data_IF_745240869272
#
_entry.id   IF_745240869272
#
_cell.length_a   1.000
_cell.length_b   1.000
_cell.length_c   1.000
_cell.angle_alpha   90.00
_cell.angle_beta   90.00
_cell.angle_gamma   90.00
#
_symmetry.space_group_name_H-M   'P 1'
#
loop_
_entity.id
_entity.type
_entity.pdbx_description
1 polymer ?
#
# COMPACT_ATOMS: atom_id res chain seq x y z
N UNK A 1 33.51 37.79 -23.36
CA UNK A 1 32.35 37.90 -22.76
C UNK A 1 31.39 37.27 -22.82
N UNK A 2 30.76 36.98 -24.25
CA UNK A 2 29.82 36.26 -24.73
C UNK A 2 30.28 34.45 -24.31
N UNK A 3 31.10 33.93 -24.11
CA UNK A 3 31.26 32.21 -23.71
C UNK A 3 31.27 31.84 -22.57
N UNK A 4 31.39 32.93 -21.45
CA UNK A 4 31.36 32.58 -20.04
C UNK A 4 29.65 32.35 -19.55
N UNK A 5 28.90 33.39 -20.55
CA UNK A 5 27.63 33.22 -20.13
C UNK A 5 27.00 31.79 -20.05
N UNK A 6 27.47 30.86 -21.81
CA UNK A 6 26.87 30.62 -21.95
C UNK A 6 27.16 28.99 -21.37
N UNK A 7 28.37 29.09 -20.91
CA UNK A 7 28.69 28.08 -19.87
C UNK A 7 28.14 27.94 -18.63
N UNK A 8 27.91 28.84 -18.37
CA UNK A 8 26.95 28.98 -17.00
C UNK A 8 26.03 28.86 -16.78
N UNK A 9 25.00 28.66 -18.41
CA UNK A 9 23.21 28.70 -18.63
C UNK A 9 23.86 26.73 -18.58
N UNK A 10 24.83 26.82 -19.61
CA UNK A 10 24.39 24.84 -19.73
C UNK A 10 24.47 24.12 -18.24
N UNK A 11 25.51 24.57 -17.46
CA UNK A 11 25.47 23.70 -16.04
C UNK A 11 24.74 24.41 -14.75
N UNK A 12 24.15 25.17 -15.14
CA UNK A 12 22.47 25.58 -14.72
C UNK A 12 21.01 24.51 -14.96
N UNK A 13 21.28 24.18 -16.27
CA UNK A 13 20.25 23.40 -16.74
C UNK A 13 20.75 21.78 -16.48
N UNK A 14 21.74 21.29 -15.98
CA UNK A 14 22.08 19.59 -15.35
C UNK A 14 21.54 19.85 -14.02
N UNK A 15 20.79 20.60 -13.26
CA UNK A 15 20.72 19.80 -12.09
C UNK A 15 19.68 20.00 -11.71
N UNK A 16 18.49 19.81 -12.48
CA UNK A 16 17.25 19.48 -12.18
C UNK A 16 16.44 17.86 -12.52
N UNK A 17 17.70 16.83 -12.89
CA UNK A 17 17.07 16.04 -12.80
C UNK A 17 17.22 14.91 -11.70
N UNK A 18 17.01 15.69 -10.77
CA UNK A 18 16.86 14.41 -9.44
C UNK A 18 15.12 14.60 -8.78
N UNK A 19 14.32 14.14 -10.23
CA UNK A 19 13.08 14.04 -10.19
C UNK A 19 13.18 12.33 -8.88
N UNK A 20 12.15 13.14 -7.80
CA UNK A 20 11.41 11.90 -7.60
C UNK A 20 11.42 10.63 -7.85
N UNK A 21 12.45 9.79 -7.50
CA UNK A 21 12.20 8.32 -7.29
C UNK A 21 11.38 7.74 -6.25
N UNK A 22 9.79 8.05 -6.27
CA UNK A 22 9.45 7.81 -5.49
C UNK A 22 9.50 6.49 -5.12
N UNK A 23 9.72 5.76 -4.69
CA UNK A 23 10.03 4.18 -4.01
C UNK A 23 8.65 3.60 -3.94
N UNK A 24 8.04 3.35 -5.55
CA UNK A 24 7.44 2.49 -5.23
C UNK A 24 7.62 0.77 -5.38
N UNK A 25 7.01 0.72 -4.22
CA UNK A 25 7.28 -0.55 -3.69
C UNK A 25 7.38 -1.74 -4.79
N UNK A 26 8.03 -2.98 -4.84
CA UNK A 26 8.02 -3.96 -5.91
C UNK A 26 6.80 -4.38 -6.51
N UNK A 27 6.52 -4.26 -7.62
CA UNK A 27 5.75 -4.68 -8.43
C UNK A 27 4.70 -6.05 -8.06
N UNK A 28 3.36 -5.47 -7.90
CA UNK A 28 2.65 -6.37 -7.09
C UNK A 28 1.36 -6.54 -8.14
N UNK A 29 1.26 -7.89 -7.88
CA UNK A 29 -0.67 -8.25 -8.49
C UNK A 29 -1.36 -8.06 -7.91
N UNK A 30 -2.41 -6.94 -7.82
CA UNK A 30 -3.75 -7.07 -6.81
C UNK A 30 -4.97 -8.18 -7.06
N UNK A 31 -4.83 -9.13 -8.35
CA UNK A 31 -5.37 -10.27 -8.35
C UNK A 31 -4.88 -11.40 -7.68
N UNK A 32 -3.64 -11.79 -7.80
CA UNK A 32 -2.76 -12.73 -6.89
C UNK A 32 -3.10 -12.49 -5.36
N UNK A 33 -2.70 -11.13 -5.33
CA UNK A 33 -2.87 -10.45 -3.69
C UNK A 33 -3.91 -10.66 -2.86
N UNK A 34 -5.02 -10.43 -3.66
CA UNK A 34 -6.53 -11.25 -3.04
C UNK A 34 -6.66 -12.51 -2.88
N UNK A 35 -6.00 -12.86 -3.62
CA UNK A 35 -5.85 -14.88 -3.39
C UNK A 35 -4.85 -15.14 -2.38
N UNK A 36 -3.86 -14.89 -2.43
CA UNK A 36 -2.82 -14.97 -1.04
C UNK A 36 -3.24 -14.15 -0.07
N UNK A 37 -3.93 -12.89 -0.36
CA UNK A 37 -4.92 -12.61 1.24
C UNK A 37 -5.86 -13.38 2.23
N UNK A 38 -6.79 -14.07 1.37
CA UNK A 38 -7.57 -14.63 1.79
C UNK A 38 -7.38 -16.82 2.07
N UNK A 39 -5.77 -17.23 1.36
CA UNK A 39 -5.14 -18.36 1.42
C UNK A 39 -4.98 -18.33 2.63
N UNK A 40 -3.93 -16.39 3.22
CA UNK A 40 -3.69 -16.59 4.57
C UNK A 40 -4.11 -16.03 5.91
N UNK A 41 -5.43 -16.30 5.74
CA UNK A 41 -6.35 -15.85 6.35
C UNK A 41 -6.24 -14.59 6.88
N UNK A 42 -5.73 -13.38 6.34
CA UNK A 42 -5.55 -12.03 6.78
C UNK A 42 -7.09 -11.75 6.55
N UNK A 43 -8.10 -12.00 5.83
CA UNK A 43 -9.29 -11.54 5.82
C UNK A 43 -10.22 -12.28 7.58
N UNK A 44 -9.94 -12.73 7.94
CA UNK A 44 -10.40 -12.95 9.47
C UNK A 44 -10.28 -11.92 10.35
N UNK A 45 -9.08 -11.28 10.34
CA UNK A 45 -9.14 -10.21 11.32
C UNK A 45 -9.10 -8.73 10.45
N UNK A 46 -8.80 -8.62 9.62
CA UNK A 46 -8.76 -7.54 8.77
C UNK A 46 -9.96 -7.24 8.02
N UNK A 47 -10.99 -8.66 8.03
CA UNK A 47 -12.01 -8.18 6.98
C UNK A 47 -11.70 -8.40 5.34
N UNK A 48 -12.68 -8.75 4.57
CA UNK A 48 -12.25 -9.58 3.31
C UNK A 48 -11.71 -8.57 2.15
N UNK A 49 -11.97 -6.93 2.21
CA UNK A 49 -11.27 -5.73 1.85
C UNK A 49 -10.64 -5.60 2.63
N UNK A 50 -10.06 -6.08 3.78
CA UNK A 50 -9.09 -5.11 4.56
C UNK A 50 -9.88 -3.70 5.49
N UNK A 51 -10.99 -3.47 5.77
CA UNK A 51 -11.69 -2.59 5.68
C UNK A 51 -11.71 -2.90 7.30
N UNK A 52 -10.87 -3.86 7.73
CA UNK A 52 -11.18 -3.86 9.22
C UNK A 52 -12.53 -4.79 9.55
N UNK A 53 -12.05 -5.31 11.01
CA UNK A 53 -13.27 -6.46 11.68
C UNK A 53 -14.52 -5.63 12.33
N UNK A 54 -15.49 -6.14 12.05
CA UNK A 54 -16.20 -5.33 12.66
C UNK A 54 -16.51 -5.77 14.37
N UNK A 55 -15.56 -6.25 14.72
CA UNK A 55 -15.83 -6.77 16.46
C UNK A 55 -14.15 -6.53 16.97
N UNK A 56 -13.42 -5.53 15.95
CA UNK A 56 -12.29 -4.85 16.22
C UNK A 56 -11.12 -5.69 16.49
N UNK A 57 -10.94 -7.00 16.02
CA UNK A 57 -9.91 -7.85 16.35
C UNK A 57 -8.83 -7.31 15.38
N UNK A 58 -8.61 -6.57 13.88
CA UNK A 58 -7.80 -6.23 13.59
C UNK A 58 -8.16 -4.81 13.08
N UNK A 59 -7.18 -3.41 12.92
CA UNK A 59 -7.54 -2.61 12.25
C UNK A 59 -7.87 -2.65 10.71
N UNK A 60 -8.34 -1.78 10.29
CA UNK A 60 -8.56 -1.23 8.89
C UNK A 60 -7.27 -0.70 8.23
N UNK A 61 -6.79 -1.63 6.95
CA UNK A 61 -6.03 -1.93 5.97
C UNK A 61 -5.73 -1.03 5.03
N UNK A 62 -6.80 -1.35 3.95
CA UNK A 62 -7.39 -0.80 2.90
C UNK A 62 -8.65 0.59 2.81
N UNK A 63 -8.43 1.96 2.53
CA UNK A 63 -7.48 1.50 1.06
C UNK A 63 -6.75 2.25 1.11
N UNK A 64 -5.78 2.42 2.19
CA UNK A 64 -4.45 2.76 2.24
C UNK A 64 -3.75 2.34 3.54
N UNK A 65 -2.71 1.62 3.18
CA UNK A 65 -1.77 0.80 4.21
C UNK A 65 -1.37 1.38 4.36
N UNK A 66 -0.37 1.23 5.38
CA UNK A 66 1.05 1.38 6.10
C UNK A 66 2.00 1.26 4.43
N UNK A 67 2.71 2.36 4.89
CA UNK A 67 4.16 2.26 3.08
C UNK A 67 4.90 1.15 3.37
N UNK A 68 4.45 0.36 2.28
CA UNK A 68 5.05 -0.62 1.93
C UNK A 68 6.58 -1.24 3.37
N UNK A 69 7.78 -0.81 3.34
CA UNK A 69 8.40 -0.97 4.45
C UNK A 69 8.22 -1.20 6.01
N UNK A 70 7.18 -0.56 6.04
CA UNK A 70 6.49 -0.67 7.54
C UNK A 70 5.41 -1.65 7.43
N UNK A 71 4.48 -1.84 6.19
CA UNK A 71 3.65 -2.92 6.12
C UNK A 71 4.71 -4.15 6.31
N UNK A 72 5.38 -4.48 5.66
CA UNK A 72 6.46 -5.41 5.76
C UNK A 72 6.67 -6.27 7.01
N UNK A 73 7.72 -5.03 7.78
CA UNK A 73 8.13 -5.30 9.06
C UNK A 73 6.79 -5.40 10.35
N UNK A 74 5.50 -4.71 10.35
CA UNK A 74 4.41 -5.25 10.64
C UNK A 74 3.87 -6.64 10.42
N UNK A 75 3.99 -7.33 9.16
CA UNK A 75 3.98 -8.81 8.98
C UNK A 75 4.84 -9.44 9.35
N UNK A 76 5.87 -9.38 9.46
CA UNK A 76 7.35 -10.21 9.42
C UNK A 76 6.97 -10.23 11.16
N UNK A 77 7.23 -9.38 11.72
CA UNK A 77 7.75 -9.05 13.05
C UNK A 77 6.44 -8.14 14.05
N UNK A 78 5.14 -8.87 13.58
CA UNK A 78 4.24 -7.91 14.14
C UNK A 78 4.16 -7.30 15.75
N UNK A 79 2.95 -6.16 15.71
CA UNK A 79 2.80 -6.16 17.23
C UNK A 79 1.52 -6.23 17.54
N UNK A 80 1.50 -6.57 18.91
CA UNK A 80 -0.02 -7.19 19.50
C UNK A 80 -0.08 -8.63 18.98
N UNK A 81 -1.64 -8.72 18.88
CA UNK A 81 -2.16 -9.88 18.83
C UNK A 81 -1.83 -10.83 17.75
N UNK A 82 -1.31 -10.11 16.53
CA UNK A 82 -1.33 -10.29 14.90
C UNK A 82 -0.35 -11.53 15.13
N UNK A 83 -0.61 -12.50 14.00
CA UNK A 83 0.53 -13.54 13.87
C UNK A 83 1.77 -13.66 13.01
N UNK A 84 2.73 -13.81 13.64
CA UNK A 84 4.23 -13.29 12.50
C UNK A 84 3.91 -14.77 10.86
N UNK A 85 4.10 -13.84 9.80
CA UNK A 85 4.27 -14.27 8.38
C UNK A 85 5.68 -14.62 7.92
N UNK A 86 6.16 -15.65 8.43
CA UNK A 86 7.94 -15.62 8.21
C UNK A 86 7.83 -15.55 6.53
N UNK A 87 9.02 -15.46 5.92
CA UNK A 87 9.13 -15.84 4.16
C UNK A 87 8.77 -17.52 3.83
N UNK A 88 9.15 -18.42 4.57
CA UNK A 88 8.88 -20.06 4.42
C UNK A 88 7.33 -19.85 4.32
N UNK A 89 6.59 -19.38 4.97
CA UNK A 89 5.27 -19.40 4.68
C UNK A 89 4.39 -18.37 3.60
N UNK A 90 4.55 -17.20 3.82
CA UNK A 90 4.65 -16.15 3.31
C UNK A 90 5.88 -15.15 2.43
N UNK A 91 5.87 -15.72 1.00
CA UNK A 91 7.10 -15.39 0.40
C UNK A 91 6.97 -13.67 -0.08
N UNK A 92 8.25 -13.13 -0.27
CA UNK A 92 8.45 -11.79 -0.52
C UNK A 92 7.40 -11.50 -1.73
N UNK A 93 7.32 -11.90 -2.50
CA UNK A 93 6.37 -11.28 -3.51
C UNK A 93 4.65 -11.97 -2.80
N UNK A 94 4.43 -12.89 -2.50
CA UNK A 94 3.07 -12.74 -2.16
C UNK A 94 3.05 -11.57 -1.21
N UNK A 95 3.78 -11.09 -0.43
CA UNK A 95 3.15 -10.53 0.60
C UNK A 95 3.04 -8.54 -0.54
N UNK A 96 4.29 -8.62 -1.62
CA UNK A 96 4.22 -7.52 -2.03
C UNK A 96 2.66 -8.00 -2.90
N UNK A 97 2.39 -8.83 -3.43
CA UNK A 97 0.97 -8.80 -4.34
C UNK A 97 -0.20 -8.63 -3.13
N UNK A 98 0.00 -8.79 -2.13
CA UNK A 98 -1.16 -8.78 -0.81
C UNK A 98 -1.41 -7.35 -0.42
N UNK A 99 0.17 -6.58 -0.68
CA UNK A 99 0.12 -5.05 -0.45
C UNK A 99 -0.49 -4.56 -1.69
N UNK A 100 -0.28 -4.50 -3.29
CA UNK A 100 -0.96 -4.49 -4.34
C UNK A 100 -2.84 -4.26 -4.24
N UNK A 101 -2.93 -5.48 -3.78
CA UNK A 101 -4.82 -5.89 -3.68
C UNK A 101 -4.99 -4.80 -2.30
N UNK A 102 -4.58 -4.54 -1.50
CA UNK A 102 -4.78 -3.43 -0.27
C UNK A 102 -4.66 -2.47 -0.71
N UNK A 103 -3.91 -1.93 -1.74
CA UNK A 103 -3.82 -0.59 -2.03
C UNK A 103 -4.41 -0.55 -3.44
N UNK A 104 -5.23 -1.58 -4.08
CA UNK A 104 -5.90 -1.38 -5.30
C UNK A 104 -7.63 -1.27 -4.78
N UNK A 105 -7.59 -1.50 -3.46
CA UNK A 105 -9.39 -0.97 -2.63
C UNK A 105 -9.81 0.42 -2.41
N UNK A 106 -10.80 0.08 -3.57
CA UNK A 106 -11.82 1.42 -3.40
C UNK A 106 -12.08 2.15 -2.25
N UNK A 107 -12.08 3.31 -1.58
CA UNK A 107 -12.50 3.93 -0.52
C UNK A 107 -14.22 3.20 -0.67
N UNK A 108 -14.92 3.32 0.19
CA UNK A 108 -16.12 3.08 0.37
C UNK A 108 -17.10 4.25 0.25
N UNK A 109 -17.88 4.36 -0.26
CA UNK A 109 -19.08 5.51 -0.68
C UNK A 109 -18.89 6.60 0.74
N UNK A 110 -19.34 8.02 0.55
CA UNK A 110 -19.49 8.59 1.29
C UNK A 110 -20.88 8.33 1.98
N UNK A 111 -21.58 8.46 2.67
CA UNK A 111 -22.40 8.29 3.12
C UNK A 111 -23.78 9.18 2.53
N UNK A 112 -23.52 10.56 2.43
CA UNK A 112 -24.01 11.49 1.74
C UNK A 112 -24.50 10.95 -0.21
N UNK A 113 -23.28 9.50 -0.51
CA UNK A 113 -23.64 9.48 -1.82
C UNK A 113 -24.26 8.14 -2.11
N UNK A 114 -24.36 7.59 -0.70
CA UNK A 114 -25.74 6.91 -1.01
C UNK A 114 -26.92 6.88 -0.94
N UNK A 115 -27.82 6.70 -1.94
CA UNK A 115 -29.04 7.00 -2.31
C UNK A 115 -30.46 6.63 -1.28
N UNK A 116 -30.04 5.65 -0.64
CA UNK A 116 -30.51 4.75 0.57
C UNK A 116 -30.65 5.06 1.87
N UNK A 117 -29.85 6.10 1.67
CA UNK A 117 -29.55 6.60 3.30
C UNK A 117 -29.81 8.22 3.27
N UNK A 118 -30.20 8.83 2.24
CA UNK A 118 -30.29 10.08 2.23
C UNK A 118 -32.15 10.21 2.50
N UNK A 119 -32.59 10.17 3.65
CA UNK A 119 -33.70 10.25 4.20
C UNK A 119 -34.11 11.45 4.22
N UNK A 120 -35.31 12.08 3.69
CA UNK A 120 -35.75 13.84 3.70
C UNK A 120 -36.82 13.28 4.48
#
# INVERSE_FOLDING_TARGET
MRGMISKIIFLLLLTTALASAQESGPAGSAERGHQSYMKYMCYTCHGTLGQGADRGTGPKLAPNPLAYPAFAVQVRTPRLDMPPYRKEFVSDQELTDIYAYLSSVKPSAALKDIPLLNFQ
#
